data_IF_181069234293
#
_entry.id   IF_181069234293
#
_cell.length_a   1.000
_cell.length_b   1.000
_cell.length_c   1.000
_cell.angle_alpha   90.00
_cell.angle_beta   90.00
_cell.angle_gamma   90.00
#
_symmetry.space_group_name_H-M   'P 1'
#
loop_
_entity.id
_entity.type
_entity.pdbx_description
1 polymer ?
#
# COMPACT_ATOMS: atom_id res chain seq x y z
N UNK A 1 4.42 -21.24 -2.33
CA UNK A 1 6.16 -21.22 -3.18
C UNK A 1 7.29 -21.58 -2.56
N UNK A 2 7.76 -22.40 -3.20
CA UNK A 2 8.74 -22.91 -2.78
C UNK A 2 9.81 -21.87 -1.99
N UNK A 3 10.79 -22.29 -0.97
CA UNK A 3 11.45 -21.72 -0.73
C UNK A 3 12.78 -21.42 -1.54
N UNK A 4 12.77 -19.85 -2.10
CA UNK A 4 14.12 -19.85 -2.91
C UNK A 4 15.67 -19.76 -2.77
N UNK A 5 16.04 -21.30 -2.58
CA UNK A 5 17.63 -21.09 -2.06
C UNK A 5 18.51 -20.06 -2.37
N UNK A 6 19.09 -19.35 -1.21
CA UNK A 6 20.03 -18.59 -1.29
C UNK A 6 20.68 -18.72 -2.40
N UNK A 7 20.63 -18.20 -3.77
CA UNK A 7 21.79 -17.83 -4.94
C UNK A 7 22.49 -17.41 -4.50
N UNK A 8 23.95 -17.36 -4.28
CA UNK A 8 25.38 -16.74 -4.09
C UNK A 8 25.01 -15.26 -4.82
N UNK A 9 25.09 -14.04 -3.98
CA UNK A 9 25.27 -12.72 -5.05
C UNK A 9 26.44 -12.79 -5.52
N UNK A 10 26.68 -13.42 -6.94
CA UNK A 10 27.73 -13.36 -7.48
C UNK A 10 27.05 -11.91 -8.43
N UNK A 11 27.76 -10.71 -8.99
CA UNK A 11 27.44 -9.87 -10.24
C UNK A 11 26.78 -10.26 -11.46
N UNK A 12 26.05 -9.99 -11.65
CA UNK A 12 24.79 -10.86 -12.65
C UNK A 12 25.77 -9.71 -13.93
N UNK A 13 26.51 -10.05 -14.89
CA UNK A 13 27.38 -9.63 -15.92
C UNK A 13 25.73 -8.94 -16.79
N UNK A 14 25.00 -9.27 -16.56
CA UNK A 14 23.73 -8.88 -17.93
C UNK A 14 23.37 -7.59 -17.34
N UNK A 15 23.46 -7.29 -16.12
CA UNK A 15 22.76 -5.87 -15.34
C UNK A 15 23.97 -4.88 -15.82
N UNK A 16 23.59 -3.68 -15.81
CA UNK A 16 24.51 -2.30 -16.09
C UNK A 16 25.41 -1.89 -14.72
N UNK A 17 26.89 -1.46 -14.86
CA UNK A 17 27.33 -1.54 -13.73
C UNK A 17 26.57 0.04 -12.53
N UNK A 18 25.91 0.74 -12.50
CA UNK A 18 25.12 1.20 -11.95
C UNK A 18 24.83 0.12 -10.74
N UNK A 19 24.36 -1.07 -10.72
CA UNK A 19 23.72 -2.26 -10.32
C UNK A 19 24.41 -2.94 -9.21
N UNK A 20 25.42 -2.82 -9.52
CA UNK A 20 26.64 -3.45 -8.75
C UNK A 20 26.66 -3.15 -7.36
N UNK A 21 26.14 -1.96 -7.35
CA UNK A 21 26.16 -1.11 -5.37
C UNK A 21 24.53 -2.19 -4.76
N UNK A 22 24.02 -2.59 -5.38
CA UNK A 22 23.07 -3.15 -4.56
C UNK A 22 22.94 -4.77 -4.05
N UNK A 23 22.56 -4.12 -2.80
CA UNK A 23 22.99 -5.45 -1.74
C UNK A 23 21.35 -5.79 -0.93
N UNK A 24 21.19 -7.37 -1.31
CA UNK A 24 19.89 -7.79 0.22
C UNK A 24 20.27 -6.93 1.12
N UNK A 25 19.15 -6.56 2.00
CA UNK A 25 18.72 -6.17 3.03
C UNK A 25 19.40 -6.83 4.18
N UNK A 26 18.92 -8.19 4.24
CA UNK A 26 20.01 -9.00 4.92
C UNK A 26 19.26 -9.08 6.68
N UNK A 27 19.97 -8.67 7.55
CA UNK A 27 19.66 -8.63 9.06
C UNK A 27 18.98 -7.45 9.37
N UNK A 28 18.78 -6.21 8.09
CA UNK A 28 18.56 -5.22 8.45
C UNK A 28 16.66 -5.53 8.53
N UNK A 29 16.52 -6.48 7.81
CA UNK A 29 14.54 -6.38 7.88
C UNK A 29 14.58 -7.83 9.24
N UNK A 30 13.81 -7.36 9.96
CA UNK A 30 12.95 -8.02 11.18
C UNK A 30 11.09 -8.10 11.22
N UNK A 31 11.37 -9.63 10.97
CA UNK A 31 9.60 -10.21 10.60
C UNK A 31 8.82 -9.42 11.78
N UNK A 32 8.01 -9.34 11.91
CA UNK A 32 6.99 -8.93 12.67
C UNK A 32 6.86 -10.18 13.68
N UNK A 33 6.46 -9.81 14.70
CA UNK A 33 6.49 -10.71 15.82
C UNK A 33 5.65 -11.37 16.34
N UNK A 34 5.18 -12.34 16.85
CA UNK A 34 3.78 -13.18 17.40
C UNK A 34 2.98 -12.18 18.47
N UNK A 35 4.06 -11.26 19.49
CA UNK A 35 3.48 -10.36 20.04
C UNK A 35 2.85 -9.46 19.89
N UNK A 36 3.33 -9.09 18.40
CA UNK A 36 2.96 -7.86 18.01
C UNK A 36 1.49 -7.90 16.92
N UNK A 37 1.16 -9.12 16.75
CA UNK A 37 0.12 -9.87 16.02
C UNK A 37 -0.75 -10.20 17.03
N UNK A 38 -0.26 -10.48 18.32
CA UNK A 38 -1.56 -10.60 19.43
C UNK A 38 -1.87 -9.42 20.03
N UNK A 39 -0.90 -8.36 19.92
CA UNK A 39 -1.31 -6.87 20.08
C UNK A 39 -2.33 -6.27 18.88
N UNK A 40 -2.31 -6.86 17.97
CA UNK A 40 -3.13 -6.15 16.78
C UNK A 40 -4.74 -6.39 16.60
N UNK A 41 -4.81 -8.19 17.37
CA UNK A 41 -5.94 -8.92 17.53
C UNK A 41 -6.37 -8.30 19.32
N UNK A 42 -5.99 -7.93 19.76
CA UNK A 42 -6.37 -7.08 20.96
C UNK A 42 -6.63 -6.03 20.75
N UNK A 43 -6.11 -5.03 20.03
CA UNK A 43 -5.92 -3.69 19.34
C UNK A 43 -7.89 -3.84 18.73
N UNK A 44 -7.59 -4.68 17.58
CA UNK A 44 -9.01 -4.96 16.94
C UNK A 44 -10.34 -5.17 17.90
N UNK A 45 -9.96 -6.45 18.96
CA UNK A 45 -11.48 -6.54 20.62
C UNK A 45 -11.78 -5.37 21.02
N UNK A 46 -10.62 -4.36 21.30
CA UNK A 46 -11.25 -3.09 21.82
C UNK A 46 -11.68 -1.98 21.00
N UNK A 47 -11.37 -2.19 19.50
CA UNK A 47 -11.97 -0.79 19.20
C UNK A 47 -13.67 -1.74 18.67
N UNK A 48 -13.83 -2.65 18.79
CA UNK A 48 -14.94 -3.36 18.42
C UNK A 48 -16.05 -3.26 19.26
N UNK A 49 -15.74 -3.03 20.61
CA UNK A 49 -16.02 -2.45 21.81
C UNK A 49 -16.54 -0.75 21.65
N UNK A 50 -15.42 -0.36 21.02
CA UNK A 50 -15.40 1.37 21.22
C UNK A 50 -16.57 2.07 20.12
N UNK A 51 -16.63 1.10 19.27
CA UNK A 51 -17.20 1.71 17.62
C UNK A 51 -16.76 2.62 16.80
N UNK A 52 -15.51 2.77 16.49
CA UNK A 52 -14.61 3.84 15.91
C UNK A 52 -15.87 3.91 14.70
N UNK A 53 -15.64 5.09 14.68
CA UNK A 53 -16.03 6.34 12.97
C UNK A 53 -15.46 6.11 12.25
N UNK A 54 -16.25 5.27 11.00
CA UNK A 54 -16.25 4.62 9.80
C UNK A 54 -15.44 6.03 9.05
N UNK A 55 -14.37 5.28 7.87
CA UNK A 55 -13.81 6.40 7.45
C UNK A 55 -14.78 7.45 6.18
N UNK A 56 -13.73 8.25 6.03
CA UNK A 56 -14.52 9.19 4.97
C UNK A 56 -14.80 8.22 3.63
N UNK A 57 -16.44 8.42 3.26
CA UNK A 57 -16.57 7.56 1.90
C UNK A 57 -16.96 6.23 2.12
N UNK A 58 -16.89 5.68 3.29
CA UNK A 58 -17.14 4.77 4.04
C UNK A 58 -19.13 4.62 3.77
N UNK A 59 -19.88 3.73 3.81
CA UNK A 59 -21.06 3.58 3.94
C UNK A 59 -21.51 2.85 5.62
N UNK A 60 -20.16 2.61 6.32
CA UNK A 60 -20.42 2.11 7.40
C UNK A 60 -20.89 3.07 8.60
N UNK A 61 -21.38 2.58 9.51
CA UNK A 61 -21.64 3.52 10.44
C UNK A 61 -21.04 3.13 12.12
N UNK A 62 -20.72 4.53 12.70
CA UNK A 62 -19.91 3.75 14.29
C UNK A 62 -21.12 3.07 14.78
N UNK A 63 -20.49 1.79 15.10
CA UNK A 63 -21.54 0.89 15.66
C UNK A 63 -20.65 -0.20 16.48
N UNK A 64 -20.90 -1.04 17.42
CA UNK A 64 -20.27 -1.94 18.11
C UNK A 64 -20.33 -3.26 17.19
N UNK A 65 -19.58 -4.05 17.24
CA UNK A 65 -19.42 -5.61 16.60
C UNK A 65 -18.69 -6.62 17.80
N UNK A 66 -19.43 -7.70 17.25
CA UNK A 66 -19.66 -8.88 18.44
C UNK A 66 -18.67 -9.75 17.65
N UNK A 67 -18.34 -9.75 16.36
CA UNK A 67 -16.73 -10.33 15.81
C UNK A 67 -16.57 -9.53 14.20
N UNK A 68 -15.31 -10.40 13.95
CA UNK A 68 -14.52 -9.53 12.41
C UNK A 68 -14.50 -11.10 11.84
N UNK A 69 -14.47 -11.15 10.32
CA UNK A 69 -14.66 -12.32 9.66
C UNK A 69 -13.77 -11.71 8.26
N UNK A 70 -12.85 -12.14 7.96
CA UNK A 70 -11.60 -12.12 7.29
C UNK A 70 -11.54 -13.69 6.35
N UNK A 71 -11.67 -13.34 4.82
CA UNK A 71 -11.15 -14.17 4.05
C UNK A 71 -9.63 -13.83 4.03
N UNK A 72 -9.30 -14.64 2.79
CA UNK A 72 -7.76 -14.59 2.22
C UNK A 72 -7.28 -13.13 1.98
N UNK A 73 -6.72 -12.32 2.70
CA UNK A 73 -6.32 -11.06 1.80
C UNK A 73 -5.40 -10.09 2.89
N UNK A 74 -5.31 -9.05 3.18
CA UNK A 74 -4.23 -8.23 3.70
C UNK A 74 -4.25 -8.58 5.06
N UNK A 75 -5.72 -8.02 5.97
CA UNK A 75 -6.53 -8.33 6.94
C UNK A 75 -6.26 -9.25 7.30
N UNK A 76 -6.49 -10.52 7.04
CA UNK A 76 -5.69 -11.96 7.34
C UNK A 76 -3.99 -12.01 7.62
N UNK A 77 -3.61 -11.62 6.61
CA UNK A 77 -1.92 -11.39 7.00
C UNK A 77 -1.90 -10.40 7.97
N UNK A 78 -2.25 -9.51 8.44
CA UNK A 78 -2.61 -8.40 9.21
C UNK A 78 -2.51 -8.95 10.84
N UNK A 79 -3.16 -9.42 11.34
CA UNK A 79 -3.99 -9.92 11.91
C UNK A 79 -3.17 -11.43 12.63
N UNK A 80 -2.22 -12.00 11.47
CA UNK A 80 -2.08 -13.67 11.71
C UNK A 80 -0.88 -13.78 11.20
N UNK A 81 0.03 -13.22 10.64
CA UNK A 81 1.39 -13.20 9.65
C UNK A 81 1.22 -14.50 8.60
N UNK A 82 -0.55 -14.90 8.49
CA UNK A 82 -0.11 -16.09 7.67
C UNK A 82 -0.72 -15.55 6.09
N UNK A 83 0.38 -15.46 4.82
CA UNK A 83 0.38 -15.34 3.48
C UNK A 83 -0.85 -16.11 2.48
N UNK A 84 -1.99 -16.06 2.46
CA UNK A 84 -2.90 -17.22 1.66
C UNK A 84 -3.46 -16.68 0.73
N UNK A 85 -3.57 -17.23 -0.56
CA UNK A 85 -3.87 -17.15 -1.72
C UNK A 85 -5.42 -17.00 -1.46
N UNK A 86 -6.21 -16.17 -1.80
CA UNK A 86 -7.84 -15.89 -3.20
C UNK A 86 -7.86 -17.23 -3.68
N UNK A 87 -8.99 -18.37 -3.19
CA UNK A 87 -9.29 -19.17 -3.96
C UNK A 87 -10.68 -19.58 -3.57
N UNK A 88 -11.66 -20.56 -4.58
CA UNK A 88 -13.03 -20.92 -3.91
C UNK A 88 -13.20 -21.63 -2.75
N UNK A 89 -11.55 -22.19 -2.07
CA UNK A 89 -12.05 -22.80 -0.79
C UNK A 89 -11.39 -21.86 0.54
N UNK A 90 -12.39 -21.68 1.50
CA UNK A 90 -12.11 -20.70 2.48
C UNK A 90 -11.19 -21.05 3.64
N UNK A 91 -10.24 -19.97 3.59
CA UNK A 91 -9.22 -19.92 4.66
C UNK A 91 -9.78 -18.73 5.31
N UNK A 92 -10.35 -18.85 6.34
CA UNK A 92 -11.38 -17.85 7.20
C UNK A 92 -10.82 -17.48 8.65
N UNK A 93 -10.40 -16.22 8.91
CA UNK A 93 -10.60 -16.15 10.27
C UNK A 93 -12.03 -15.34 10.60
N UNK A 94 -12.14 -15.72 12.10
CA UNK A 94 -13.02 -15.08 13.04
C UNK A 94 -12.67 -14.67 14.46
N UNK A 95 -12.87 -13.32 14.35
CA UNK A 95 -12.27 -12.61 15.46
C UNK A 95 -13.33 -12.22 16.12
N UNK A 96 -13.65 -12.66 17.28
CA UNK A 96 -14.63 -12.36 18.20
C UNK A 96 -14.21 -10.93 19.27
N UNK A 97 -14.82 -10.49 19.56
CA UNK A 97 -14.75 -8.94 20.34
C UNK A 97 -14.77 -9.55 22.04
N UNK A 98 -15.16 -10.70 22.14
CA UNK A 98 -14.56 -11.55 23.33
C UNK A 98 -14.04 -12.69 23.35
N UNK A 99 -13.15 -13.52 23.77
CA UNK A 99 -12.70 -14.82 23.24
C UNK A 99 -11.68 -15.15 22.50
N UNK A 100 -11.38 -16.17 22.01
CA UNK A 100 -10.17 -16.44 21.66
C UNK A 100 -10.45 -16.48 19.24
N UNK A 101 -9.82 -15.77 19.06
CA UNK A 101 -9.89 -15.90 17.28
C UNK A 101 -9.88 -17.30 16.74
N UNK A 102 -10.27 -17.73 15.50
CA UNK A 102 -10.22 -19.10 15.27
C UNK A 102 -10.21 -18.92 13.36
N UNK A 103 -8.87 -19.63 13.10
CA UNK A 103 -9.03 -20.02 11.86
C UNK A 103 -9.93 -21.40 11.28
N UNK A 104 -10.72 -20.90 10.01
CA UNK A 104 -11.15 -21.89 9.69
C UNK A 104 -10.87 -22.35 8.19
N UNK A 105 -10.46 -23.62 8.35
CA UNK A 105 -9.40 -24.69 7.13
C UNK A 105 -9.92 -25.44 6.44
N UNK A 106 -9.80 -25.90 5.08
CA UNK A 106 -9.86 -26.92 4.45
C UNK A 106 -9.39 -27.89 4.71
N UNK A 107 -9.58 -29.34 5.32
CA UNK A 107 -8.76 -30.14 6.10
C UNK A 107 -7.42 -30.99 5.17
N UNK A 108 -7.46 -30.92 4.20
CA UNK A 108 -6.47 -31.06 3.14
C UNK A 108 -4.90 -30.14 3.67
N UNK A 109 -5.35 -28.92 3.35
CA UNK A 109 -4.57 -27.55 4.06
C UNK A 109 -3.63 -27.40 5.40
N UNK A 110 -4.60 -28.15 6.24
CA UNK A 110 -4.08 -27.65 8.05
C UNK A 110 -2.35 -27.86 7.82
N UNK A 111 -2.03 -29.40 7.47
CA UNK A 111 -0.40 -29.23 7.50
C UNK A 111 0.41 -27.85 7.40
N UNK A 112 -0.29 -27.61 5.94
CA UNK A 112 0.37 -26.34 5.38
C UNK A 112 0.12 -24.87 6.30
N UNK A 113 -1.07 -25.10 6.73
CA UNK A 113 -1.43 -23.99 7.68
C UNK A 113 -0.72 -23.83 9.12
N UNK A 114 -0.52 -25.06 9.48
CA UNK A 114 0.09 -25.19 10.42
C UNK A 114 1.44 -24.45 10.81
N UNK A 115 2.49 -24.78 9.61
CA UNK A 115 3.57 -24.38 9.48
C UNK A 115 3.59 -22.88 9.09
N UNK A 116 2.61 -22.33 9.46
CA UNK A 116 2.54 -20.82 8.95
C UNK A 116 1.92 -19.87 10.13
N UNK A 117 1.81 -21.03 11.23
CA UNK A 117 1.37 -20.30 12.32
C UNK A 117 1.50 -19.96 13.43
N UNK A 118 2.45 -19.57 13.86
CA UNK A 118 2.74 -19.15 15.01
C UNK A 118 2.44 -18.87 16.39
N UNK A 119 1.05 -18.24 16.32
CA UNK A 119 0.11 -17.72 17.23
C UNK A 119 -0.69 -18.88 17.78
N UNK A 120 -1.60 -18.83 19.26
CA UNK A 120 -2.14 -19.47 19.72
C UNK A 120 -3.70 -19.36 19.18
N UNK A 121 -4.01 -19.37 18.02
CA UNK A 121 -5.07 -19.36 17.37
C UNK A 121 -5.67 -21.05 17.24
N UNK A 122 -7.24 -21.03 17.61
CA UNK A 122 -7.61 -22.30 17.20
C UNK A 122 -7.83 -22.72 15.97
N UNK A 123 -7.53 -23.88 15.39
CA UNK A 123 -7.90 -24.31 13.84
C UNK A 123 -8.96 -25.15 13.85
N UNK A 124 -10.05 -25.25 13.05
CA UNK A 124 -11.39 -25.53 13.08
C UNK A 124 -11.74 -25.58 11.45
N UNK A 125 -11.13 -27.22 10.92
CA UNK A 125 -11.20 -27.86 9.51
C UNK A 125 -12.72 -28.30 9.12
N UNK A 126 -12.59 -28.46 7.84
CA UNK A 126 -13.60 -28.35 6.56
C UNK A 126 -13.33 -29.47 5.95
N UNK A 127 -14.46 -30.69 5.44
CA UNK A 127 -13.89 -31.27 4.89
C UNK A 127 -14.64 -30.68 3.71
N UNK A 128 -14.59 -31.27 1.90
CA UNK A 128 -14.97 -30.82 0.78
C UNK A 128 -16.56 -30.54 0.59
N UNK A 129 -17.59 -31.80 1.47
CA UNK A 129 -18.55 -31.60 1.62
C UNK A 129 -19.29 -31.20 3.03
N UNK A 130 -18.22 -30.21 3.29
CA UNK A 130 -19.01 -29.74 4.78
C UNK A 130 -19.16 -27.91 4.57
N UNK A 131 -20.32 -27.08 4.72
CA UNK A 131 -20.16 -25.62 4.60
C UNK A 131 -18.98 -24.95 5.52
N UNK A 132 -17.82 -24.84 5.03
CA UNK A 132 -16.69 -23.44 6.14
C UNK A 132 -17.07 -22.33 6.79
N UNK A 133 -18.34 -21.99 6.00
CA UNK A 133 -19.26 -20.67 7.01
C UNK A 133 -20.11 -21.42 8.07
N UNK A 134 -20.72 -22.53 7.82
CA UNK A 134 -21.33 -22.84 9.06
C UNK A 134 -20.38 -23.36 10.41
N UNK A 135 -19.01 -23.73 9.92
CA UNK A 135 -18.23 -23.94 11.20
C UNK A 135 -17.96 -22.59 11.48
N UNK A 136 -17.64 -21.63 10.71
CA UNK A 136 -17.41 -20.47 11.26
C UNK A 136 -18.16 -19.86 12.24
N UNK A 137 -19.54 -19.75 11.82
CA UNK A 137 -20.69 -19.55 12.80
C UNK A 137 -20.83 -20.64 14.10
N UNK A 138 -20.60 -21.68 13.75
CA UNK A 138 -20.47 -22.45 14.80
C UNK A 138 -19.30 -22.13 16.06
N UNK A 139 -18.45 -21.65 15.17
CA UNK A 139 -17.33 -21.48 16.11
C UNK A 139 -17.41 -19.90 17.38
N UNK A 140 -18.05 -19.14 16.77
CA UNK A 140 -18.72 -17.96 17.57
C UNK A 140 -19.85 -18.63 18.93
N UNK A 141 -20.64 -19.73 18.05
CA UNK A 141 -22.09 -20.10 18.88
C UNK A 141 -20.83 -21.15 20.01
N UNK A 142 -19.95 -21.61 20.16
CA UNK A 142 -19.28 -22.50 20.94
C UNK A 142 -18.36 -21.10 21.79
N UNK A 143 -18.53 -19.96 21.68
CA UNK A 143 -17.97 -18.91 22.30
C UNK A 143 -19.11 -18.09 22.99
N UNK A 144 -20.21 -18.53 23.04
CA UNK A 144 -21.76 -17.77 23.23
C UNK A 144 -22.35 -16.55 22.55
N UNK A 145 -21.47 -16.53 21.61
CA UNK A 145 -21.62 -15.73 20.44
C UNK A 145 -22.86 -15.67 19.47
N UNK A 146 -24.41 -15.63 19.60
CA UNK A 146 -25.45 -16.19 18.66
C UNK A 146 -25.84 -15.15 17.81
N UNK A 147 -25.75 -14.03 17.74
CA UNK A 147 -26.70 -13.30 17.82
C UNK A 147 -25.58 -11.67 17.72
N UNK A 148 -25.80 -10.72 17.30
CA UNK A 148 -25.14 -9.23 16.98
C UNK A 148 -24.62 -8.53 15.77
N UNK A 149 -23.77 -8.41 15.49
CA UNK A 149 -23.03 -7.65 14.39
C UNK A 149 -22.22 -8.01 14.37
N UNK A 150 -21.59 -8.54 12.71
CA UNK A 150 -20.38 -9.10 12.26
C UNK A 150 -19.69 -7.98 11.24
N UNK A 151 -18.52 -7.32 11.86
CA UNK A 151 -17.70 -6.74 10.61
C UNK A 151 -17.11 -7.68 9.47
N UNK A 152 -17.69 -7.80 8.52
CA UNK A 152 -17.05 -8.58 6.78
C UNK A 152 -15.89 -7.21 6.40
N UNK A 153 -14.94 -7.87 6.69
CA UNK A 153 -13.56 -7.28 5.21
C UNK A 153 -14.56 -7.08 3.67
N UNK A 154 -13.88 -5.75 3.31
CA UNK A 154 -14.92 -5.42 2.27
C UNK A 154 -14.07 -5.99 1.00
N UNK A 155 -13.02 -6.57 0.98
CA UNK A 155 -12.21 -7.37 -0.15
C UNK A 155 -12.60 -8.81 -0.14
N UNK A 156 -13.42 -9.16 1.00
CA UNK A 156 -14.17 -10.72 1.08
C UNK A 156 -14.91 -10.60 -0.18
N UNK A 157 -14.28 -12.19 -0.64
CA UNK A 157 -15.17 -12.03 -2.06
C UNK A 157 -16.94 -12.58 -1.25
N UNK A 158 -17.83 -12.14 -2.03
CA UNK A 158 -19.21 -11.55 -2.03
C UNK A 158 -19.89 -13.51 -2.08
N UNK A 159 -19.16 -14.50 -2.63
CA UNK A 159 -19.78 -15.57 -1.97
C UNK A 159 -19.68 -15.75 -0.84
N UNK A 160 -18.56 -15.78 0.06
CA UNK A 160 -18.09 -15.86 1.51
C UNK A 160 -18.61 -15.61 2.54
N UNK A 161 -19.25 -13.73 1.69
CA UNK A 161 -20.13 -12.75 2.35
C UNK A 161 -21.68 -13.61 2.70
N UNK A 162 -21.96 -14.19 1.21
CA UNK A 162 -23.67 -14.89 0.96
C UNK A 162 -23.80 -15.68 1.56
N UNK A 163 -22.33 -16.42 1.88
CA UNK A 163 -22.77 -18.12 2.66
C UNK A 163 -22.52 -17.79 4.21
N UNK A 164 -21.76 -16.75 4.47
CA UNK A 164 -21.75 -16.59 5.66
C UNK A 164 -22.96 -16.17 6.48
N UNK A 165 -23.88 -14.78 5.96
CA UNK A 165 -25.23 -14.74 6.37
C UNK A 165 -25.89 -15.25 6.57
N UNK A 166 -26.20 -16.19 5.55
CA UNK A 166 -27.15 -17.37 5.35
C UNK A 166 -26.84 -18.67 6.63
N UNK A 167 -25.37 -18.81 6.89
CA UNK A 167 -24.82 -19.99 8.18
C UNK A 167 -25.15 -19.12 9.28
N UNK A 168 -25.58 -17.63 9.45
CA UNK A 168 -25.72 -16.99 10.82
C UNK A 168 -26.94 -16.22 10.84
N UNK A 169 -27.68 -16.60 10.63
CA UNK A 169 -28.74 -15.69 9.92
C UNK A 169 -29.45 -14.85 11.73
N UNK A 170 -28.76 -14.76 12.60
CA UNK A 170 -28.75 -14.49 13.66
C UNK A 170 -28.02 -12.75 14.15
N UNK A 171 -27.33 -12.67 13.16
CA UNK A 171 -26.33 -11.59 13.06
C UNK A 171 -26.71 -10.59 11.91
N UNK A 172 -26.67 -9.08 12.04
CA UNK A 172 -26.06 -8.39 11.52
C UNK A 172 -25.03 -8.18 10.88
N UNK A 173 -24.89 -8.04 9.46
CA UNK A 173 -23.82 -7.64 9.09
C UNK A 173 -23.02 -6.63 8.78
N UNK A 174 -22.01 -6.04 8.68
CA UNK A 174 -21.41 -4.99 8.08
C UNK A 174 -20.19 -4.81 7.66
N UNK A 175 -19.37 -3.68 6.90
CA UNK A 175 -18.20 -3.57 6.79
C UNK A 175 -17.35 -3.48 8.05
N UNK A 176 -16.07 -4.25 7.85
CA UNK A 176 -15.31 -4.23 9.47
C UNK A 176 -14.34 -3.26 8.93
N UNK A 177 -14.52 -2.16 8.18
CA UNK A 177 -13.49 -1.06 7.84
C UNK A 177 -13.72 -0.19 9.03
N UNK A 178 -14.69 0.19 9.89
CA UNK A 178 -14.15 0.72 10.77
C UNK A 178 -12.93 0.66 11.72
N UNK A 179 -13.21 -0.99 11.97
CA UNK A 179 -12.05 -1.82 13.02
C UNK A 179 -10.65 -1.73 12.17
N UNK A 180 -10.74 -2.08 11.14
CA UNK A 180 -9.48 -2.44 10.45
C UNK A 180 -8.93 -1.62 9.95
N UNK A 181 -9.24 -0.60 9.18
CA UNK A 181 -8.47 0.67 8.81
C UNK A 181 -7.79 1.50 10.30
N UNK A 182 -8.77 1.30 11.40
CA UNK A 182 -8.10 2.34 12.62
C UNK A 182 -7.34 1.32 13.26
N UNK A 183 -6.99 0.22 12.97
CA UNK A 183 -5.71 -0.76 13.16
C UNK A 183 -4.92 -0.86 12.52
N UNK A 184 -5.08 -0.26 11.31
CA UNK A 184 -3.77 -0.61 9.81
C UNK A 184 -3.63 0.80 9.33
N UNK A 185 -4.48 1.79 9.92
CA UNK A 185 -3.54 3.58 9.70
C UNK A 185 -3.12 3.90 10.21
N UNK A 186 -2.71 3.37 12.02
CA UNK A 186 -1.74 4.03 12.13
C UNK A 186 -0.56 2.94 12.71
N UNK A 187 0.99 3.41 11.81
CA UNK A 187 1.63 2.09 11.86
C UNK A 187 2.54 2.57 13.52
N UNK A 188 2.58 1.10 13.59
CA UNK A 188 3.58 1.22 14.69
C UNK A 188 5.27 1.77 14.51
N UNK A 189 6.11 1.65 15.37
CA UNK A 189 7.62 2.18 14.94
C UNK A 189 8.21 0.87 14.07
N UNK A 190 7.91 -0.40 14.26
CA UNK A 190 8.59 -1.23 13.47
C UNK A 190 7.88 -1.68 12.22
N UNK A 191 6.99 -1.32 12.01
CA UNK A 191 6.02 -1.09 10.76
C UNK A 191 6.56 0.03 9.70
N UNK A 192 6.96 1.26 10.41
CA UNK A 192 7.13 2.31 10.02
C UNK A 192 8.97 1.80 9.71
N UNK A 193 9.80 1.00 10.29
CA UNK A 193 11.12 0.62 9.77
C UNK A 193 10.96 0.06 8.77
N UNK A 194 10.08 -0.93 8.50
CA UNK A 194 10.02 -1.64 7.04
C UNK A 194 9.67 -0.75 6.00
N UNK A 195 8.46 -0.07 6.09
CA UNK A 195 8.69 1.07 5.44
C UNK A 195 9.40 2.07 4.75
N UNK A 196 10.27 2.29 5.85
CA UNK A 196 12.10 3.29 5.24
C UNK A 196 12.72 2.49 4.65
N UNK A 197 12.85 0.59 5.03
CA UNK A 197 13.86 0.08 4.18
C UNK A 197 13.09 -0.07 2.92
N UNK A 198 12.09 -0.30 2.37
CA UNK A 198 11.44 -0.06 1.44
C UNK A 198 11.39 0.89 0.53
N UNK A 199 11.30 2.28 0.90
CA UNK A 199 11.93 3.56 0.42
C UNK A 199 13.06 3.14 -0.46
N UNK A 200 13.88 3.20 1.39
CA UNK A 200 15.70 3.08 0.31
C UNK A 200 15.98 2.25 -0.54
N UNK A 201 15.05 0.82 -0.47
CA UNK A 201 15.55 -0.12 -1.48
C UNK A 201 15.01 0.50 -2.91
N UNK A 202 14.16 0.88 -2.85
CA UNK A 202 13.32 1.49 -4.08
C UNK A 202 14.44 3.00 -4.69
N UNK A 203 14.50 3.61 -3.66
CA UNK A 203 15.63 4.60 -4.49
C UNK A 203 16.94 4.19 -4.40
N UNK A 204 17.55 3.11 -4.31
CA UNK A 204 18.42 2.61 -4.89
C UNK A 204 18.36 2.03 -6.27
N UNK A 205 17.56 1.39 -6.34
CA UNK A 205 16.99 0.41 -7.42
C UNK A 205 16.67 2.01 -8.70
N UNK A 206 15.76 2.35 -8.59
CA UNK A 206 15.51 3.53 -9.03
C UNK A 206 16.82 4.75 -9.85
N UNK A 207 17.46 4.93 -8.65
CA UNK A 207 18.99 5.73 -8.92
C UNK A 207 20.01 4.62 -9.82
N UNK A 208 19.96 3.40 -9.62
CA UNK A 208 20.79 2.79 -10.66
C UNK A 208 20.30 2.93 -11.85
N UNK A 209 19.04 2.73 -11.81
CA UNK A 209 17.71 2.32 -13.40
C UNK A 209 18.23 3.66 -14.31
N UNK A 210 17.96 5.24 -13.47
CA UNK A 210 18.39 6.31 -14.17
C UNK A 210 19.41 6.77 -14.65
N UNK A 211 20.90 5.83 -13.83
CA UNK A 211 22.00 5.94 -14.14
C UNK A 211 22.10 5.26 -15.54
N UNK A 212 21.00 4.07 -15.78
CA UNK A 212 21.56 3.15 -16.92
C UNK A 212 20.52 3.57 -18.07
N UNK A 213 19.58 4.73 -18.12
CA UNK A 213 19.01 4.97 -19.55
C UNK A 213 19.78 4.98 -20.42
N UNK A 214 19.53 4.43 -21.87
CA UNK A 214 20.00 4.57 -22.98
C UNK A 214 18.66 5.04 -23.87
N UNK A 215 19.10 5.96 -24.87
CA UNK A 215 18.25 6.04 -26.48
C UNK A 215 17.71 4.86 -26.97
N UNK A 216 16.61 5.14 -27.69
CA UNK A 216 16.18 3.42 -27.88
C UNK A 216 15.52 2.37 -26.81
N UNK A 217 15.83 2.55 -25.79
CA UNK A 217 15.18 1.69 -24.49
C UNK A 217 13.67 1.93 -24.57
N UNK A 218 13.07 0.97 -24.52
CA UNK A 218 11.60 0.41 -24.25
C UNK A 218 11.04 0.69 -23.05
N UNK A 219 10.01 1.08 -22.45
CA UNK A 219 8.99 1.08 -21.09
C UNK A 219 9.66 -0.17 -20.40
N UNK A 220 9.73 -1.19 -20.77
CA UNK A 220 9.79 -2.70 -20.79
C UNK A 220 11.02 -3.61 -20.50
N UNK A 221 12.18 -2.50 -21.18
CA UNK A 221 13.26 -2.96 -20.73
C UNK A 221 14.08 -2.10 -19.55
N UNK A 222 13.12 -0.67 -19.20
CA UNK A 222 13.78 -0.20 -18.74
C UNK A 222 12.89 -0.70 -16.91
N UNK A 223 11.53 -1.24 -17.52
CA UNK A 223 10.63 -1.82 -16.30
C UNK A 223 11.50 -3.26 -15.58
N UNK A 224 12.26 -4.01 -16.78
CA UNK A 224 13.09 -5.67 -16.93
C UNK A 224 14.68 -5.04 -15.83
N UNK A 225 15.03 -3.65 -16.10
CA UNK A 225 15.88 -3.23 -14.83
C UNK A 225 15.48 -3.17 -13.77
N UNK A 226 14.55 -2.38 -13.14
CA UNK A 226 14.02 -2.23 -11.90
C UNK A 226 13.72 -3.52 -11.55
N UNK A 227 12.77 -4.34 -11.71
CA UNK A 227 12.82 -5.78 -11.77
C UNK A 227 14.03 -6.66 -11.31
N UNK A 228 15.07 -6.69 -12.21
CA UNK A 228 16.03 -7.27 -11.75
C UNK A 228 16.92 -6.40 -10.55
N UNK A 229 16.80 -5.11 -10.35
CA UNK A 229 17.86 -4.52 -9.16
C UNK A 229 16.83 -4.88 -7.88
N UNK A 230 15.55 -5.19 -7.91
CA UNK A 230 14.79 -5.61 -6.92
C UNK A 230 15.46 -7.23 -6.53
N UNK A 231 15.36 -7.93 -7.74
CA UNK A 231 15.64 -9.43 -7.63
C UNK A 231 16.80 -9.73 -6.75
N UNK A 232 18.27 -8.75 -7.54
CA UNK A 232 19.38 -8.26 -6.49
C UNK A 232 19.44 -8.48 -5.11
N UNK A 233 18.68 -7.89 -4.79
CA UNK A 233 18.50 -7.03 -3.34
C UNK A 233 17.56 -7.93 -2.81
N UNK A 234 17.31 -9.08 -3.46
CA UNK A 234 16.00 -10.09 -2.91
C UNK A 234 14.85 -9.79 -2.38
N UNK A 235 14.29 -8.69 -3.23
CA UNK A 235 13.32 -8.08 -2.53
C UNK A 235 11.85 -8.31 -4.09
N UNK A 236 10.45 -8.63 -3.74
CA UNK A 236 9.88 -8.53 -4.89
C UNK A 236 9.46 -6.65 -5.32
N UNK A 237 9.42 -6.45 -6.30
CA UNK A 237 9.23 -5.10 -6.54
C UNK A 237 9.06 -4.97 -8.42
N UNK A 238 8.31 -3.71 -8.51
CA UNK A 238 8.51 -3.32 -10.29
C UNK A 238 7.57 -1.35 -10.31
N UNK A 239 7.88 -1.23 -11.43
CA UNK A 239 7.56 -0.02 -11.84
C UNK A 239 6.42 0.09 -13.00
N UNK A 240 5.94 1.16 -13.31
CA UNK A 240 5.02 2.14 -14.37
C UNK A 240 6.01 2.73 -14.75
N UNK A 241 6.78 2.41 -15.83
CA UNK A 241 7.76 3.43 -17.00
C UNK A 241 6.62 3.74 -17.70
N UNK A 242 6.69 5.09 -18.04
CA UNK A 242 6.15 6.11 -18.88
C UNK A 242 7.31 7.15 -19.20
N UNK A 243 7.23 7.23 -20.80
CA UNK A 243 7.75 7.86 -21.53
C UNK A 243 7.63 8.42 -22.36
N UNK A 244 7.64 9.88 -22.38
CA UNK A 244 7.42 11.29 -23.31
C UNK A 244 6.31 11.66 -23.22
N UNK A 245 5.34 12.36 -24.29
CA UNK A 245 4.04 11.82 -23.92
C UNK A 245 3.47 11.16 -23.29
N UNK A 246 3.03 9.85 -23.43
CA UNK A 246 2.77 8.77 -22.48
C UNK A 246 2.96 9.25 -21.17
N UNK A 247 3.78 9.87 -20.44
CA UNK A 247 3.58 10.18 -19.40
C UNK A 247 2.21 11.21 -19.31
N UNK A 248 1.55 11.93 -19.95
CA UNK A 248 0.37 12.47 -19.92
C UNK A 248 -0.57 11.17 -19.32
N UNK A 249 -0.45 10.47 -19.53
CA UNK A 249 -1.99 9.01 -18.81
C UNK A 249 -1.38 8.53 -17.55
N UNK A 250 -1.18 8.76 -16.39
CA UNK A 250 -1.45 8.82 -15.36
C UNK A 250 -1.22 7.32 -14.96
N UNK A 251 -2.02 6.56 -15.29
CA UNK A 251 -2.17 5.28 -15.23
C UNK A 251 -1.06 4.28 -16.49
N UNK A 252 -0.62 5.11 -17.44
CA UNK A 252 -0.19 4.13 -18.60
C UNK A 252 -1.16 3.93 -19.30
N UNK A 253 -0.27 3.89 -20.85
CA UNK A 253 -1.10 2.90 -21.81
C UNK A 253 -0.28 1.73 -21.95
N UNK A 254 -1.26 0.83 -23.19
CA UNK A 254 -0.97 -0.62 -23.73
C UNK A 254 0.00 0.12 -25.15
N UNK A 255 0.17 1.18 -25.63
CA UNK A 255 1.17 1.81 -26.39
C UNK A 255 2.43 1.67 -26.14
N UNK A 256 3.12 1.00 -27.00
CA UNK A 256 5.20 0.66 -26.96
C UNK A 256 5.28 2.05 -26.86
N UNK A 257 6.35 2.00 -26.23
CA UNK A 257 7.09 3.32 -26.18
C UNK A 257 8.62 3.18 -25.99
N UNK A 258 9.58 4.24 -26.89
CA UNK A 258 10.76 3.97 -26.68
C UNK A 258 11.33 5.38 -26.28
N UNK A 259 12.45 5.40 -25.67
CA UNK A 259 13.25 6.52 -25.27
C UNK A 259 13.66 7.63 -25.93
N UNK A 260 13.46 8.96 -26.30
CA UNK A 260 14.28 9.77 -27.28
C UNK A 260 14.76 10.93 -26.25
N UNK A 261 15.79 11.41 -26.53
CA UNK A 261 16.26 13.18 -26.39
C UNK A 261 15.16 13.93 -26.45
N UNK A 262 14.96 14.52 -25.13
CA UNK A 262 14.29 15.17 -24.68
C UNK A 262 12.64 14.58 -24.09
N UNK A 263 12.66 13.39 -24.11
CA UNK A 263 11.90 12.65 -23.61
C UNK A 263 11.38 12.77 -21.94
N UNK A 264 10.67 13.09 -21.42
CA UNK A 264 10.30 12.97 -19.78
C UNK A 264 10.28 11.46 -19.40
N UNK A 265 10.81 10.83 -18.76
CA UNK A 265 10.90 10.23 -18.00
C UNK A 265 10.15 9.62 -16.28
N UNK A 266 9.24 9.31 -16.70
CA UNK A 266 8.39 9.09 -15.58
C UNK A 266 8.34 7.36 -14.80
N UNK A 267 8.81 7.14 -13.36
CA UNK A 267 8.89 5.70 -13.13
C UNK A 267 8.48 5.70 -11.89
N UNK A 268 7.76 4.82 -11.64
CA UNK A 268 6.18 5.55 -10.10
C UNK A 268 6.06 3.54 -10.24
N UNK A 269 6.20 3.47 -9.12
CA UNK A 269 5.86 2.20 -7.72
C UNK A 269 7.32 2.02 -6.62
N UNK A 270 7.56 0.90 -6.30
CA UNK A 270 8.63 0.60 -5.58
C UNK A 270 8.52 -1.46 -5.11
N UNK A 271 8.86 -1.27 -3.84
CA UNK A 271 9.05 -2.64 -3.36
C UNK A 271 8.06 -2.85 -2.12
N UNK A 272 7.89 -4.17 -1.46
CA UNK A 272 7.51 -4.57 -0.38
C UNK A 272 8.69 -5.17 0.48
N UNK A 273 8.63 -4.57 2.03
CA UNK A 273 9.74 -5.51 2.76
C UNK A 273 8.27 -5.91 3.91
N UNK A 274 8.85 -7.26 4.19
CA UNK A 274 7.98 -7.83 4.89
C UNK A 274 6.13 -7.24 4.62
N UNK A 275 6.06 -7.13 3.91
CA UNK A 275 4.64 -7.46 2.78
C UNK A 275 4.15 -5.40 3.31
N UNK A 276 5.05 -4.40 3.54
CA UNK A 276 4.69 -3.25 3.83
C UNK A 276 5.59 -2.44 2.52
N UNK A 277 4.17 -1.60 1.84
CA UNK A 277 5.00 -1.58 0.63
C UNK A 277 5.54 0.14 0.58
N UNK A 278 6.47 0.34 -0.38
CA UNK A 278 6.81 1.65 -0.78
C UNK A 278 6.46 2.24 -2.27
N UNK A 279 5.57 3.46 -2.05
CA UNK A 279 5.41 3.80 -3.26
C UNK A 279 6.24 5.45 -3.38
N UNK A 280 6.58 5.41 -4.68
CA UNK A 280 7.53 6.08 -5.31
C UNK A 280 7.78 6.95 -6.71
N UNK A 281 7.17 7.86 -7.14
CA UNK A 281 7.42 8.31 -8.31
C UNK A 281 8.87 9.38 -8.25
N UNK A 282 9.56 9.43 -9.38
CA UNK A 282 10.75 9.91 -9.59
C UNK A 282 10.47 10.44 -11.36
N UNK A 283 10.41 11.75 -11.65
CA UNK A 283 10.29 12.09 -12.59
C UNK A 283 11.89 12.73 -13.29
N UNK A 284 12.69 12.68 -14.13
CA UNK A 284 13.42 13.18 -15.16
C UNK A 284 13.07 13.29 -16.85
N UNK A 285 14.08 14.05 -17.18
CA UNK A 285 14.64 14.29 -18.71
C UNK A 285 15.16 13.88 -18.86
N UNK A 286 15.42 12.98 -19.95
CA UNK A 286 16.56 12.01 -21.01
C UNK A 286 16.95 12.93 -22.20
N UNK A 287 18.24 14.07 -21.31
CA UNK A 287 18.65 15.16 -22.04
C UNK A 287 18.53 16.29 -21.19
N UNK A 288 17.80 17.65 -22.14
CA UNK A 288 17.35 18.46 -21.68
C UNK A 288 16.14 19.22 -21.65
N UNK A 289 15.24 19.71 -20.66
CA UNK A 289 13.90 19.68 -20.48
C UNK A 289 13.98 20.78 -21.05
N UNK A 290 12.64 21.15 -21.53
CA UNK A 290 11.82 22.13 -22.40
C UNK A 290 11.70 23.13 -21.26
N UNK A 291 11.23 24.59 -21.32
CA UNK A 291 11.56 25.76 -20.44
C UNK A 291 9.46 25.41 -19.35
N UNK A 292 8.83 24.92 -20.56
CA UNK A 292 7.47 24.61 -20.51
C UNK A 292 7.40 23.15 -19.23
N UNK A 293 8.42 22.24 -19.42
CA UNK A 293 8.67 21.38 -18.23
C UNK A 293 9.06 21.53 -17.22
N UNK A 294 10.50 22.39 -17.39
CA UNK A 294 10.58 22.55 -15.82
C UNK A 294 10.02 23.27 -15.02
N UNK A 295 9.16 24.07 -15.64
CA UNK A 295 8.08 25.32 -14.98
C UNK A 295 7.43 24.53 -14.42
N UNK A 296 6.62 23.50 -15.29
CA UNK A 296 5.84 22.21 -14.07
C UNK A 296 6.10 21.37 -13.19
N UNK A 297 7.30 21.03 -13.78
CA UNK A 297 7.64 20.71 -12.53
C UNK A 297 8.52 20.80 -11.40
N UNK A 298 8.69 22.35 -11.40
CA UNK A 298 8.79 23.16 -10.15
C UNK A 298 8.04 23.11 -9.53
N UNK A 299 6.51 23.74 -10.33
CA UNK A 299 5.09 23.93 -9.66
C UNK A 299 4.41 22.29 -9.27
N UNK A 300 4.86 21.29 -9.44
CA UNK A 300 4.54 19.88 -8.88
C UNK A 300 5.52 19.64 -7.56
N UNK A 301 6.81 20.08 -7.75
CA UNK A 301 7.36 19.91 -6.59
C UNK A 301 7.34 21.10 -5.13
N UNK A 302 6.73 22.36 -5.63
CA UNK A 302 6.01 23.42 -4.50
C UNK A 302 4.87 22.56 -4.01
N UNK A 303 4.02 22.09 -4.95
CA UNK A 303 2.31 21.34 -4.39
C UNK A 303 3.09 20.35 -3.82
N UNK A 304 3.99 19.39 -3.56
CA UNK A 304 4.36 18.64 -2.48
C UNK A 304 4.88 18.97 -1.45
N UNK A 305 5.74 19.88 -1.47
CA UNK A 305 6.07 21.38 -0.28
C UNK A 305 5.13 21.51 0.63
N UNK A 306 4.04 21.76 -0.21
CA UNK A 306 2.75 22.55 0.36
C UNK A 306 2.02 22.02 1.07
N UNK A 307 1.55 20.13 0.76
CA UNK A 307 0.86 19.24 1.05
C UNK A 307 1.87 18.51 2.33
N UNK A 308 3.32 18.34 2.10
CA UNK A 308 4.00 17.66 3.52
C UNK A 308 3.78 18.70 4.13
N UNK A 309 3.27 19.80 4.38
CA UNK A 309 3.27 21.04 5.49
C UNK A 309 1.80 21.46 6.14
N UNK A 310 1.39 20.95 5.07
CA UNK A 310 -0.29 21.11 5.12
C UNK A 310 -0.87 19.65 6.27
N UNK A 311 0.18 18.48 6.22
CA UNK A 311 -0.36 17.28 6.60
C UNK A 311 0.49 17.51 8.24
N UNK A 312 -0.86 17.20 9.14
CA UNK A 312 -0.35 17.38 10.40
C UNK A 312 -1.60 16.91 10.99
N UNK A 313 -1.13 16.51 12.43
CA UNK A 313 -2.06 15.76 13.22
C UNK A 313 -3.01 16.88 13.64
N UNK A 314 -4.49 16.53 13.27
CA UNK A 314 -5.38 17.35 13.89
C UNK A 314 -6.31 18.13 12.44
N UNK A 315 -5.28 18.13 11.42
CA UNK A 315 -6.10 18.81 10.29
C UNK A 315 -6.89 17.84 9.47
N UNK A 316 -7.70 17.62 8.73
CA UNK A 316 -8.31 17.05 7.68
C UNK A 316 -7.66 16.87 6.65
N UNK A 317 -7.74 15.18 6.27
CA UNK A 317 -7.13 14.92 5.34
C UNK A 317 -7.82 15.66 3.48
N UNK A 318 -8.69 16.05 3.77
CA UNK A 318 -9.28 17.14 2.06
C UNK A 318 -8.24 18.01 2.50
N UNK A 319 -8.01 19.05 3.42
CA UNK A 319 -7.43 19.96 3.40
C UNK A 319 -5.75 19.50 2.72
N UNK A 320 -5.27 18.92 3.31
CA UNK A 320 -4.07 18.31 2.25
C UNK A 320 -4.12 18.39 1.03
N UNK A 321 -4.96 17.67 0.50
CA UNK A 321 -5.19 18.24 -1.67
C UNK A 321 -5.36 19.34 -1.89
N UNK A 322 -5.90 19.96 -1.27
CA UNK A 322 -6.25 21.69 -1.30
C UNK A 322 -5.38 22.11 -1.51
N UNK A 323 -4.35 22.36 -0.59
CA UNK A 323 -3.11 22.69 -0.53
C UNK A 323 -1.83 22.66 -1.64
N UNK A 324 -2.07 21.46 -2.28
CA UNK A 324 -0.86 20.91 -3.10
C UNK A 324 -1.69 21.58 -4.85
N UNK A 325 -3.27 21.15 -4.64
CA UNK A 325 -3.92 21.70 -5.77
C UNK A 325 -4.32 23.55 -5.77
N UNK A 326 -4.05 23.93 -5.20
CA UNK A 326 -3.94 25.42 -5.09
C UNK A 326 -2.60 26.26 -5.63
N UNK A 327 -1.76 25.15 -5.53
CA UNK A 327 -0.37 25.60 -5.89
C UNK A 327 -0.41 25.63 -7.33
N UNK A 328 -0.90 24.29 -8.09
CA UNK A 328 -0.78 23.96 -9.18
C UNK A 328 -1.64 24.75 -10.30
N UNK A 329 -2.82 25.08 -9.66
CA UNK A 329 -3.86 25.54 -9.84
C UNK A 329 -3.58 27.21 -10.50
N UNK A 330 -2.98 27.91 -9.40
CA UNK A 330 -2.65 29.07 -9.15
C UNK A 330 -1.19 29.38 -9.90
N UNK A 331 -0.40 28.58 -10.32
CA UNK A 331 0.36 28.23 -11.53
C UNK A 331 0.01 28.44 -12.80
N UNK A 332 -0.97 28.43 -13.61
CA UNK A 332 -1.87 28.17 -14.31
C UNK A 332 -2.04 26.76 -14.70
N UNK A 333 -2.18 25.71 -14.00
CA UNK A 333 -2.14 24.32 -14.88
C UNK A 333 -3.47 23.95 -13.73
N UNK A 334 -4.38 25.17 -14.01
CA UNK A 334 -6.03 24.67 -13.30
C UNK A 334 -7.52 24.83 -14.63
N UNK A 335 -8.50 25.21 -14.31
CA UNK A 335 -8.74 24.71 -12.86
C UNK A 335 -9.63 23.14 -12.59
N UNK A 336 -9.98 22.67 -11.18
CA UNK A 336 -9.79 21.53 -11.05
C UNK A 336 -9.50 20.76 -11.16
N UNK A 337 -9.63 19.36 -12.05
CA UNK A 337 -9.05 18.19 -12.19
C UNK A 337 -8.35 17.87 -13.34
N UNK A 338 -8.19 19.65 -14.10
CA UNK A 338 -8.07 19.34 -15.64
C UNK A 338 -6.81 19.09 -15.89
N UNK A 339 -5.91 19.48 -15.23
CA UNK A 339 -4.19 18.85 -15.31
C UNK A 339 -3.66 17.79 -13.85
N UNK A 340 -4.24 18.33 -12.91
CA UNK A 340 -4.16 17.39 -11.71
C UNK A 340 -5.29 16.41 -11.93
N UNK A 341 -5.12 15.38 -12.23
CA UNK A 341 -6.51 14.61 -12.71
C UNK A 341 -7.03 13.48 -11.92
N UNK A 342 -6.14 13.57 -10.47
CA UNK A 342 -5.92 12.39 -9.41
C UNK A 342 -6.20 13.23 -8.01
N UNK A 343 -6.67 12.29 -6.98
CA UNK A 343 -6.15 12.94 -5.25
C UNK A 343 -4.68 13.10 -5.32
N UNK A 344 -4.71 14.18 -4.21
CA UNK A 344 -3.05 14.52 -3.80
C UNK A 344 -2.23 12.81 -3.10
N UNK A 345 -3.09 11.70 -2.83
CA UNK A 345 -2.72 10.46 -2.40
C UNK A 345 -3.59 9.69 -1.34
N UNK A 346 -2.89 8.67 -1.26
CA UNK A 346 -3.54 7.73 -0.49
C UNK A 346 -2.71 7.13 0.91
N UNK A 347 -3.82 6.18 1.72
CA UNK A 347 -3.15 5.52 2.83
C UNK A 347 -2.01 4.61 2.25
N UNK A 348 -0.98 3.82 2.58
CA UNK A 348 0.18 3.32 2.25
C UNK A 348 0.42 2.21 3.82
N UNK A 349 0.88 1.14 3.36
CA UNK A 349 1.11 -0.07 4.20
C UNK A 349 1.21 -0.95 3.97
N UNK A 350 0.57 -2.15 4.18
CA UNK A 350 0.59 -3.64 3.92
C UNK A 350 -0.23 -3.67 2.40
N UNK A 351 -1.22 -2.68 1.95
CA UNK A 351 -1.72 -2.80 0.64
C UNK A 351 -1.08 -1.56 -0.21
N UNK A 352 -0.40 -1.13 -1.45
CA UNK A 352 -0.01 0.03 -1.80
C UNK A 352 -1.41 1.37 -1.97
N UNK A 353 -2.11 0.88 -1.94
CA UNK A 353 -3.59 1.47 -1.81
C UNK A 353 -4.27 0.98 -0.52
N UNK A 354 -4.72 2.06 0.30
CA UNK A 354 -4.77 1.58 1.20
C UNK A 354 -5.73 2.94 2.14
N UNK A 355 -6.77 2.89 3.06
CA UNK A 355 -7.41 3.94 3.86
C UNK A 355 -6.24 5.05 4.83
N UNK A 356 -6.95 5.99 5.27
CA UNK A 356 -7.55 6.66 4.78
C UNK A 356 -6.67 6.75 3.20
N UNK A 357 -8.05 8.49 2.24
CA UNK A 357 -6.84 9.36 1.45
C UNK A 357 -7.10 10.40 1.30
N UNK A 358 -5.98 11.17 0.59
CA UNK A 358 -5.73 12.93 0.50
C UNK A 358 -6.43 12.98 -0.56
N UNK A 359 -7.97 13.23 -0.62
CA UNK A 359 -8.57 13.65 -1.43
C UNK A 359 -9.74 14.88 -0.78
N UNK A 360 -10.04 15.93 -2.06
CA UNK A 360 -11.05 16.85 -1.87
C UNK A 360 -11.70 16.64 -0.85
N UNK A 361 -12.24 17.43 0.19
CA UNK A 361 -13.67 17.20 0.82
C UNK A 361 -13.89 15.82 1.88
N UNK A 362 -12.37 15.34 1.74
CA UNK A 362 -12.59 14.31 3.07
C UNK A 362 -12.49 15.06 4.06
N UNK A 363 -13.21 13.80 4.83
CA UNK A 363 -13.22 14.60 6.83
C UNK A 363 -12.65 14.25 7.87
N UNK A 364 -11.92 13.16 7.17
CA UNK A 364 -11.08 12.33 8.18
C UNK A 364 -10.23 12.89 8.68
N UNK A 365 -9.75 13.48 9.78
CA UNK A 365 -8.65 13.66 11.09
C UNK A 365 -7.47 12.86 10.71
N UNK A 366 -6.33 13.73 10.30
CA UNK A 366 -5.25 13.26 10.54
C UNK A 366 -4.65 12.96 11.77
N UNK A 367 -4.09 11.51 12.00
CA UNK A 367 -3.60 11.35 13.31
C UNK A 367 -2.09 10.88 13.17
N UNK A 368 -1.37 10.85 14.45
CA UNK A 368 -0.08 10.54 14.01
C UNK A 368 0.35 8.90 13.86
N UNK A 369 1.06 8.87 13.23
CA UNK A 369 1.19 7.45 12.54
C UNK A 369 0.60 7.05 11.47
N UNK A 370 -0.28 7.89 11.00
CA UNK A 370 -0.66 7.21 9.62
C UNK A 370 0.12 8.08 8.48
N UNK A 371 0.44 6.82 7.25
CA UNK A 371 0.91 7.12 6.03
C UNK A 371 0.10 7.41 5.37
N UNK A 372 0.87 8.26 4.21
CA UNK A 372 0.23 8.21 2.73
C UNK A 372 1.42 8.62 1.88
N UNK A 373 1.13 8.20 0.72
CA UNK A 373 1.27 9.09 -0.83
C UNK A 373 1.16 10.34 -0.75
N UNK A 374 2.21 11.15 -1.13
CA UNK A 374 2.26 12.27 -1.73
C UNK A 374 2.95 12.72 -3.26
N UNK A 375 1.79 13.00 -3.91
CA UNK A 375 1.59 12.41 -5.62
C UNK A 375 1.18 13.79 -6.30
N UNK A 376 1.46 14.94 -6.21
CA UNK A 376 1.05 16.05 -6.79
C UNK A 376 1.40 15.38 -8.31
N UNK A 377 0.51 15.90 -9.53
CA UNK A 377 1.21 15.74 -10.77
C UNK A 377 0.29 17.10 -11.51
N UNK A 378 1.40 17.08 -13.23
CA UNK A 378 1.09 17.99 -14.43
C UNK A 378 0.49 17.04 -15.30
N UNK A 379 -0.36 16.52 -16.13
CA UNK A 379 -0.76 15.77 -17.11
C UNK A 379 -1.32 16.36 -18.24
N UNK A 380 -0.61 16.75 -19.49
CA UNK A 380 -0.80 17.56 -20.17
C UNK A 380 -1.08 16.76 -21.74
N UNK A 381 -2.16 16.24 -22.25
CA UNK A 381 -2.58 15.38 -22.98
C UNK A 381 -1.72 15.57 -24.12
N UNK A 382 -1.14 14.65 -25.11
CA UNK A 382 -0.22 14.80 -26.12
C UNK A 382 1.22 15.69 -25.79
N UNK A 383 1.48 16.07 -24.92
CA UNK A 383 2.79 16.86 -24.22
C UNK A 383 3.37 15.91 -23.65
N UNK A 384 3.38 15.86 -22.73
CA UNK A 384 4.09 15.84 -20.81
C UNK A 384 3.01 15.13 -19.72
N UNK A 385 3.55 14.09 -19.00
CA UNK A 385 3.15 14.41 -17.52
C UNK A 385 3.92 14.40 -16.63
N UNK A 386 4.16 14.54 -15.37
CA UNK A 386 4.97 14.86 -14.66
C UNK A 386 4.13 14.43 -13.00
N UNK A 387 4.56 13.45 -12.38
CA UNK A 387 4.83 13.40 -10.76
C UNK A 387 5.81 13.22 -9.98
N UNK A 388 5.73 13.98 -8.66
CA UNK A 388 6.74 13.80 -7.64
C UNK A 388 6.42 12.99 -6.49
N UNK A 389 6.15 12.07 -6.02
CA UNK A 389 5.65 10.95 -5.06
C UNK A 389 6.91 10.68 -4.22
N UNK A 390 6.53 10.82 -2.37
CA UNK A 390 6.98 10.39 -1.72
C UNK A 390 6.12 9.59 -0.87
N UNK A 391 6.70 8.87 0.28
CA UNK A 391 5.76 8.61 1.26
C UNK A 391 6.17 9.27 2.30
N UNK A 392 5.25 9.66 3.10
CA UNK A 392 4.89 10.53 4.43
C UNK A 392 4.70 10.11 5.80
N UNK A 393 4.87 10.43 6.70
CA UNK A 393 3.83 9.88 8.04
C UNK A 393 3.38 11.01 9.01
N UNK A 394 2.49 10.83 9.11
CA UNK A 394 1.80 12.10 9.65
C UNK A 394 2.76 11.86 11.40
N UNK A 395 3.24 13.25 11.97
CA UNK A 395 3.76 13.15 13.17
C UNK A 395 2.98 13.67 14.22
N UNK A 396 3.16 13.52 15.45
CA UNK A 396 2.71 13.91 16.69
C UNK A 396 2.60 15.72 16.83
N UNK A 397 3.58 15.86 16.45
CA UNK A 397 3.90 17.62 16.62
C UNK A 397 4.87 17.58 15.16
N UNK A 398 4.13 19.35 14.63
CA UNK A 398 4.30 19.30 13.58
C UNK A 398 4.14 19.16 12.23
N UNK A 399 4.61 19.27 10.86
CA UNK A 399 4.17 18.79 9.54
C UNK A 399 4.70 17.06 9.37
N UNK A 400 3.93 16.55 8.60
CA UNK A 400 4.10 15.08 8.37
C UNK A 400 6.02 15.16 8.14
N UNK A 401 6.47 13.99 8.07
CA UNK A 401 8.28 13.48 7.64
C UNK A 401 7.69 12.71 6.37
N UNK A 402 8.65 12.90 5.94
CA UNK A 402 9.08 11.84 4.83
C UNK A 402 9.76 10.45 5.14
N UNK A 403 8.76 9.23 4.72
CA UNK A 403 9.38 7.94 4.55
C UNK A 403 10.94 7.76 3.63
N UNK A 404 10.54 8.27 2.86
CA UNK A 404 11.49 8.17 1.54
C UNK A 404 13.05 8.89 2.37
N UNK A 405 14.09 8.79 1.49
CA UNK A 405 15.32 9.47 1.83
C UNK A 405 14.87 11.09 1.24
N UNK A 406 15.18 12.30 1.81
CA UNK A 406 15.51 13.39 1.93
C UNK A 406 16.24 13.61 0.70
N UNK A 407 16.10 13.24 -0.29
CA UNK A 407 17.25 14.10 -1.44
C UNK A 407 16.43 15.03 -1.82
N UNK A 408 17.57 15.89 -2.53
CA UNK A 408 17.35 17.10 -3.60
C UNK A 408 17.17 16.57 -4.98
N UNK A 409 15.50 17.15 -5.32
CA UNK A 409 14.55 16.45 -6.62
C UNK A 409 15.54 17.76 -7.76
N UNK A 410 16.13 17.26 -9.11
CA UNK A 410 15.77 17.91 -9.91
C UNK A 410 15.53 17.05 -11.13
N UNK A 411 15.16 17.17 -12.26
CA UNK A 411 14.73 16.71 -13.55
C UNK A 411 16.25 16.73 -14.18
N UNK A 412 17.16 16.75 -14.49
CA UNK A 412 18.78 16.06 -14.83
C UNK A 412 19.83 15.39 -13.93
N UNK A 413 18.84 15.93 -12.42
CA UNK A 413 19.54 14.69 -11.46
C UNK A 413 18.74 14.48 -10.17
N UNK A 414 17.47 13.60 -10.79
CA UNK A 414 17.07 13.09 -9.42
C UNK A 414 17.21 12.69 -8.75
N UNK A 415 17.99 12.27 -8.22
CA UNK A 415 19.14 11.51 -6.98
C UNK A 415 19.98 12.37 -6.56
N UNK A 416 20.54 13.47 -6.77
CA UNK A 416 21.67 14.21 -6.97
C UNK A 416 21.50 14.99 -5.65
#
# INVERSE_FOLDING_TARGET
>A
MPAIASAASGDDPSLPPAFSGLKPLGERVRAITPDEFSARIARAQSLMAEAPPAPSGSPSQASKYDALFFAPGTSLYYFTGIRWGLSERLVGLVIPRTGHPVLVVPAFEEGRLREKLHLPIEVRIWQEDQSPTEIAAKALADQNIRTGRIGVEETAGFTFFDHFRHAAPGFEFASADPVTMACRAHKSAHELELMRLACDATFDVFRATFASLKEGMSQDDIAHLIEAGFAKMNLHGGALVLLGASAALPHGTLQPQKLKEGDVVLIDRGCGVEGYASDVTRTSVYGKPTEKIARAYELVRKAQDAALEAARAGHLSGTVDDSARAVIVNGGFGPDYKFFTHRLGHGIGLDGHEHPYLVRGSKTVLQPGMTFSNEPGIYIPGEFGLRCEDDMVITADGPAQLLTPGFAHSLEKPFA
#
